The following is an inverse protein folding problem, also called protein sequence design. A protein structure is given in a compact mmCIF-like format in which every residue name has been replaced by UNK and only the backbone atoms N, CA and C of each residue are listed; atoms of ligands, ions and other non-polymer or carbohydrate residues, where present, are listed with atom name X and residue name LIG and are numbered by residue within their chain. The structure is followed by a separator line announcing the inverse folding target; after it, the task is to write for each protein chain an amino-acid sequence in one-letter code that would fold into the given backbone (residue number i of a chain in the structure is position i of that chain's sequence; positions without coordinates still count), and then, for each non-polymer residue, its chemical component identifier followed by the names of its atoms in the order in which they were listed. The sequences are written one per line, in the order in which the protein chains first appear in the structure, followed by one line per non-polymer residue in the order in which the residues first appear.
data_IF_742875858950
#
_entry.id   IF_742875858950
#
_cell.length_a   1.000
_cell.length_b   1.000
_cell.length_c   1.000
_cell.angle_alpha   90.00
_cell.angle_beta   90.00
_cell.angle_gamma   90.00
#
_symmetry.space_group_name_H-M   'P 1'
#
loop_
_entity.id
_entity.type
_entity.pdbx_description
1 polymer ?
#
# COMPACT_ATOMS: atom_id res chain seq x y z
N UNK A 1 14.12 -16.90 -9.40
CA UNK A 1 13.36 -17.68 -8.28
C UNK A 1 12.95 -16.25 -6.95
N UNK A 2 11.70 -16.06 -6.37
CA UNK A 2 11.62 -15.14 -5.89
C UNK A 2 12.28 -15.11 -4.49
N UNK A 3 12.65 -13.56 -4.16
CA UNK A 3 12.85 -14.09 -2.44
C UNK A 3 11.90 -14.17 -1.30
N UNK A 4 11.92 -14.48 -0.16
CA UNK A 4 11.16 -15.10 0.75
C UNK A 4 10.32 -13.54 0.45
N UNK A 5 8.86 -14.11 1.11
CA UNK A 5 8.33 -12.65 1.43
C UNK A 5 7.75 -12.95 3.12
N UNK A 6 7.86 -13.90 3.70
CA UNK A 6 8.12 -13.14 5.22
C UNK A 6 9.75 -13.63 5.24
N UNK A 7 10.35 -12.38 6.34
CA UNK A 7 12.00 -12.54 6.38
C UNK A 7 11.72 -12.98 8.21
N UNK A 8 12.59 -13.35 8.67
CA UNK A 8 12.55 -13.67 10.17
C UNK A 8 13.81 -13.00 10.37
N UNK A 9 13.90 -11.90 11.50
CA UNK A 9 15.18 -11.02 11.78
C UNK A 9 14.93 -10.25 13.06
N UNK A 10 15.01 -9.49 13.11
CA UNK A 10 16.37 -8.84 14.02
C UNK A 10 15.27 -7.15 14.51
N UNK A 11 15.64 -6.60 15.30
CA UNK A 11 14.95 -5.08 15.33
C UNK A 11 15.90 -4.17 14.43
N UNK A 12 17.13 -4.24 14.65
CA UNK A 12 18.06 -3.42 13.66
C UNK A 12 17.73 -3.39 12.70
N UNK A 13 17.28 -5.12 12.05
CA UNK A 13 16.91 -5.00 10.39
C UNK A 13 15.25 -3.84 10.58
N UNK A 14 14.81 -3.94 11.05
CA UNK A 14 13.08 -3.70 11.53
C UNK A 14 13.44 -1.86 11.39
N UNK A 15 14.34 -1.25 11.50
CA UNK A 15 14.82 0.22 11.62
C UNK A 15 15.96 0.30 10.06
N UNK A 16 16.23 -0.83 9.50
CA UNK A 16 16.74 -0.53 8.13
C UNK A 16 16.14 0.51 7.35
N UNK A 17 16.46 1.58 6.25
CA UNK A 17 16.11 1.96 5.69
C UNK A 17 17.09 1.93 4.27
N UNK A 18 16.36 2.22 3.02
CA UNK A 18 17.60 2.29 1.84
C UNK A 18 17.41 3.26 0.93
N UNK A 19 17.64 3.97 0.23
CA UNK A 19 17.64 4.68 -1.37
C UNK A 19 16.68 3.73 -2.61
N UNK A 20 17.09 2.67 -2.24
CA UNK A 20 16.62 1.47 -3.62
C UNK A 20 16.19 0.20 -2.61
N UNK A 21 14.72 -0.47 -3.15
CA UNK A 21 14.12 -1.35 -2.35
C UNK A 21 15.46 -2.93 -2.58
N UNK A 22 16.32 -2.48 -3.36
CA UNK A 22 16.83 -4.00 -3.51
C UNK A 22 17.90 -3.72 -2.42
N UNK A 23 18.68 -3.16 -1.72
CA UNK A 23 18.99 -3.12 -0.21
C UNK A 23 19.11 -3.44 0.82
N UNK A 24 17.44 -3.24 1.16
CA UNK A 24 16.63 -3.90 1.80
C UNK A 24 15.58 -5.19 2.01
N UNK A 25 14.32 -4.70 1.48
CA UNK A 25 13.92 -6.11 1.00
C UNK A 25 12.67 -5.61 -0.32
N UNK A 26 12.28 -6.84 -1.08
CA UNK A 26 11.17 -6.29 -2.06
C UNK A 26 10.14 -5.69 -1.23
N UNK A 27 9.78 -4.90 -2.21
CA UNK A 27 7.88 -4.25 -1.41
C UNK A 27 7.09 -4.88 -1.00
N UNK A 28 6.42 -4.54 0.07
CA UNK A 28 5.33 -5.52 0.93
C UNK A 28 5.88 -6.93 0.98
N UNK A 29 7.38 -7.08 1.22
CA UNK A 29 7.49 -8.26 2.30
C UNK A 29 7.51 -8.25 3.86
N UNK A 30 7.26 -9.19 4.37
CA UNK A 30 6.85 -8.96 5.73
C UNK A 30 7.99 -9.59 6.56
N UNK A 31 8.67 -8.75 8.02
CA UNK A 31 9.39 -9.02 8.42
C UNK A 31 8.27 -9.43 10.23
N UNK A 32 9.43 -10.34 10.57
CA UNK A 32 8.73 -10.84 11.76
C UNK A 32 9.51 -10.71 12.74
N UNK A 33 9.67 -10.15 13.88
CA UNK A 33 10.47 -10.49 14.99
C UNK A 33 9.64 -11.56 16.09
N UNK A 34 11.18 -11.73 17.42
CA UNK A 34 10.81 -12.97 18.07
C UNK A 34 9.74 -12.28 19.17
N UNK A 35 9.21 -11.39 19.18
CA UNK A 35 8.45 -10.69 20.51
C UNK A 35 6.81 -10.09 19.82
N UNK A 36 6.65 -11.19 18.76
CA UNK A 36 5.20 -10.88 17.78
C UNK A 36 4.81 -9.53 17.54
N UNK A 37 6.22 -8.39 17.09
CA UNK A 37 6.05 -7.50 16.41
C UNK A 37 6.31 -7.93 14.71
N UNK A 38 5.33 -7.45 13.83
CA UNK A 38 5.56 -7.84 12.27
C UNK A 38 5.74 -6.09 11.71
N UNK A 39 6.31 -6.68 10.46
CA UNK A 39 6.57 -5.01 9.79
C UNK A 39 6.54 -5.78 8.13
N UNK A 40 6.06 -4.31 7.42
CA UNK A 40 6.25 -4.40 5.87
C UNK A 40 6.76 -3.62 5.22
N UNK A 41 7.68 -3.71 4.37
CA UNK A 41 8.60 -3.32 3.69
C UNK A 41 7.58 -2.70 2.70
N UNK A 42 8.12 -0.89 2.66
CA UNK A 42 7.45 0.37 2.09
C UNK A 42 8.11 1.52 1.31
N UNK A 43 7.17 2.28 0.47
CA UNK A 43 8.31 2.87 0.20
C UNK A 43 7.79 4.61 0.10
N UNK A 44 8.29 5.55 0.99
CA UNK A 44 7.51 7.14 1.23
C UNK A 44 7.38 7.56 -0.05
N UNK A 45 6.41 8.19 -0.03
CA UNK A 45 5.52 9.49 -1.11
C UNK A 45 7.15 10.16 -1.32
N UNK A 46 7.14 10.69 -2.73
CA UNK A 46 7.41 11.06 -3.62
C UNK A 46 7.43 13.14 -3.37
N UNK A 47 6.47 13.46 -2.45
CA UNK A 47 6.57 14.63 -1.65
C UNK A 47 6.76 15.15 -0.62
N UNK A 48 6.39 13.87 -0.03
CA UNK A 48 6.48 13.97 1.62
C UNK A 48 6.72 13.01 2.05
N UNK A 49 8.07 13.56 3.39
CA UNK A 49 8.96 12.82 3.88
C UNK A 49 7.64 12.19 4.95
N UNK A 50 7.92 11.17 5.73
CA UNK A 50 7.35 10.36 6.55
C UNK A 50 8.06 10.67 8.60
N UNK A 51 7.50 10.73 9.33
CA UNK A 51 8.24 11.07 11.19
C UNK A 51 7.67 9.93 11.24
N UNK A 52 8.67 9.83 12.75
CA UNK A 52 8.19 8.45 13.88
C UNK A 52 6.75 8.72 14.22
N UNK A 53 5.92 7.48 14.16
CA UNK A 53 5.09 6.89 14.81
C UNK A 53 3.61 7.44 14.09
N UNK A 54 3.71 7.90 13.48
CA UNK A 54 2.87 8.23 11.86
C UNK A 54 2.28 7.20 11.29
N UNK A 55 0.91 7.03 11.70
CA UNK A 55 -0.15 5.92 10.59
C UNK A 55 -0.25 6.79 9.04
N UNK A 56 0.04 5.50 8.39
CA UNK A 56 -0.27 5.50 6.99
C UNK A 56 -0.77 4.56 6.38
N UNK A 57 -1.22 5.38 4.99
CA UNK A 57 -1.97 4.12 4.39
C UNK A 57 -1.16 4.37 2.72
N UNK A 58 -1.67 3.40 2.11
CA UNK A 58 -1.73 3.54 0.36
C UNK A 58 -1.87 4.50 0.09
N UNK A 59 -1.57 5.20 -1.49
CA UNK A 59 -2.14 6.47 -1.79
C UNK A 59 -3.58 6.41 -2.43
N UNK A 60 -4.13 7.16 -2.78
CA UNK A 60 -5.23 6.71 -3.48
C UNK A 60 -5.63 6.57 -4.74
N UNK A 61 -6.51 5.32 -5.14
CA UNK A 61 -6.46 5.05 -6.45
C UNK A 61 -6.66 5.68 -7.45
N UNK A 62 -5.19 5.99 -8.79
CA UNK A 62 -5.90 6.93 -9.48
C UNK A 62 -7.02 6.51 -10.74
N UNK A 63 -7.79 7.93 -10.77
CA UNK A 63 -8.69 7.62 -12.15
C UNK A 63 -7.95 7.38 -13.32
N UNK A 64 -6.52 7.20 -13.62
CA UNK A 64 -6.00 7.62 -14.96
C UNK A 64 -5.45 5.91 -14.74
N UNK A 65 -6.02 5.04 -14.25
CA UNK A 65 -5.37 3.62 -14.20
C UNK A 65 -6.36 2.65 -14.50
N UNK A 66 -8.00 3.16 -14.74
CA UNK A 66 -9.26 2.20 -14.30
C UNK A 66 -9.88 2.20 -16.02
N UNK A 67 -10.15 1.47 -16.49
CA UNK A 67 -11.09 0.87 -17.33
C UNK A 67 -10.27 1.28 -19.07
N UNK A 68 -9.09 1.00 -18.38
CA UNK A 68 -8.03 1.44 -19.50
C UNK A 68 -7.88 0.72 -20.74
N UNK A 69 -8.14 1.07 -22.09
CA UNK A 69 -7.98 0.06 -22.86
C UNK A 69 -6.78 -0.59 -23.27
N UNK A 70 -6.68 -1.88 -23.72
CA UNK A 70 -5.76 -2.54 -23.84
C UNK A 70 -5.98 -2.91 -25.53
N UNK A 71 -4.48 -3.53 -26.27
CA UNK A 71 -4.48 -4.54 -27.53
C UNK A 71 -5.25 -5.63 -27.11
N UNK A 72 -5.76 -6.43 -28.06
CA UNK A 72 -6.87 -8.14 -28.31
C UNK A 72 -4.69 -8.48 -27.76
N UNK A 73 -5.12 -9.68 -26.88
CA UNK A 73 -4.53 -10.57 -25.98
C UNK A 73 -4.94 -11.93 -26.44
N UNK A 74 -3.76 -12.72 -27.01
CA UNK A 74 -4.43 -14.19 -26.60
C UNK A 74 -4.41 -14.53 -25.35
N UNK A 75 -5.36 -15.55 -24.58
CA UNK A 75 -4.91 -16.66 -23.80
C UNK A 75 -3.25 -17.36 -23.78
N UNK A 76 -3.03 -17.34 -22.54
CA UNK A 76 -1.75 -17.79 -22.44
C UNK A 76 -0.73 -16.85 -22.80
N UNK A 77 -1.13 -15.58 -23.01
CA UNK A 77 0.32 -14.79 -22.97
C UNK A 77 0.37 -13.90 -22.08
N UNK A 78 1.47 -13.42 -21.55
CA UNK A 78 2.47 -12.75 -20.59
C UNK A 78 2.44 -11.06 -20.62
N UNK A 79 2.51 -10.86 -21.68
CA UNK A 79 2.47 -9.52 -22.25
C UNK A 79 1.66 -8.22 -22.81
N UNK A 80 0.96 -7.21 -22.19
CA UNK A 80 -0.29 -6.78 -23.00
C UNK A 80 0.34 -5.91 -23.62
N UNK A 81 0.40 -5.58 -24.75
CA UNK A 81 0.68 -4.41 -25.13
C UNK A 81 -0.55 -3.51 -25.71
N UNK A 82 -0.05 -2.59 -26.34
CA UNK A 82 -1.46 -1.58 -25.95
C UNK A 82 -1.77 -0.58 -25.06
N UNK A 83 -0.91 -0.60 -23.96
CA UNK A 83 -1.51 -0.81 -22.42
C UNK A 83 -1.96 0.86 -22.67
N UNK A 84 -2.75 1.63 -22.24
CA UNK A 84 -3.60 2.44 -22.42
C UNK A 84 -3.55 3.43 -20.42
N UNK A 85 -3.55 4.70 -20.50
CA UNK A 85 -3.84 5.66 -19.40
C UNK A 85 -4.34 6.75 -19.57
N UNK A 86 -5.18 7.16 -18.95
CA UNK A 86 -5.91 8.36 -18.69
C UNK A 86 -5.26 9.73 -18.19
N UNK A 87 -5.12 10.82 -19.07
CA UNK A 87 -5.15 12.16 -18.38
C UNK A 87 -3.60 11.94 -18.19
N UNK A 88 -2.70 11.17 -17.50
CA UNK A 88 -1.34 11.63 -16.87
C UNK A 88 -0.87 10.57 -17.55
N UNK A 89 0.62 10.62 -18.08
CA UNK A 89 1.94 9.52 -17.78
C UNK A 89 2.17 8.97 -16.85
N UNK A 90 2.46 7.36 -17.49
CA UNK A 90 2.83 6.78 -16.39
C UNK A 90 4.57 6.21 -16.26
N UNK A 91 5.13 6.23 -15.23
CA UNK A 91 6.43 5.83 -15.53
C UNK A 91 6.51 4.95 -15.69
N UNK A 92 7.62 4.17 -16.49
CA UNK A 92 8.53 2.57 -16.29
C UNK A 92 8.96 2.28 -14.88
N UNK A 93 8.38 0.97 -15.03
CA UNK A 93 8.24 0.12 -13.35
C UNK A 93 7.24 1.05 -12.13
N UNK A 94 6.31 2.19 -12.82
CA UNK A 94 5.47 2.47 -11.47
C UNK A 94 4.67 1.21 -10.86
N UNK A 95 4.15 0.18 -12.00
CA UNK A 95 3.03 -0.70 -11.24
C UNK A 95 3.89 -2.09 -10.91
N UNK A 96 5.11 -2.05 -10.79
CA UNK A 96 5.70 -3.26 -10.79
C UNK A 96 5.52 -3.71 -9.44
N UNK A 97 5.09 -5.02 -9.47
CA UNK A 97 4.51 -5.81 -7.96
C UNK A 97 3.00 -5.28 -7.85
N UNK A 98 2.75 -4.98 -8.49
CA UNK A 98 0.99 -4.25 -8.39
C UNK A 98 -0.35 -5.36 -8.95
N UNK A 99 -1.24 -5.18 -9.11
CA UNK A 99 -1.89 -5.44 -9.74
C UNK A 99 -2.53 -5.45 -11.12
N UNK A 100 -3.67 -6.52 -11.79
CA UNK A 100 -3.56 -5.94 -13.23
C UNK A 100 -5.38 -7.00 -13.04
N UNK A 101 -6.60 -5.92 -13.36
CA UNK A 101 -7.37 -7.01 -13.29
C UNK A 101 -8.29 -5.84 -14.64
N UNK A 102 -8.69 -7.58 -14.78
CA UNK A 102 -9.65 -7.22 -16.66
C UNK A 102 -10.87 -7.01 -16.14
N UNK A 103 -11.67 -5.86 -16.77
CA UNK A 103 -12.89 -5.07 -15.85
C UNK A 103 -14.23 -5.35 -17.07
N UNK A 104 -14.02 -6.68 -17.13
CA UNK A 104 -15.29 -7.15 -18.13
C UNK A 104 -16.40 -7.97 -17.22
N UNK A 105 -17.12 -8.23 -17.05
CA UNK A 105 -18.26 -9.41 -16.44
C UNK A 105 -18.48 -10.80 -17.17
N UNK A 106 -17.70 -10.92 -18.45
CA UNK A 106 -18.01 -12.21 -18.64
C UNK A 106 -16.26 -13.06 -18.86
N UNK A 107 -15.46 -11.84 -18.29
CA UNK A 107 -14.08 -12.05 -17.86
C UNK A 107 -13.73 -13.34 -16.59
N UNK A 108 -12.98 -14.27 -16.79
CA UNK A 108 -13.18 -15.59 -15.97
C UNK A 108 -11.38 -15.48 -15.11
N UNK A 109 -10.73 -14.58 -15.63
CA UNK A 109 -9.12 -13.82 -15.37
C UNK A 109 -9.02 -13.67 -13.87
N UNK A 110 -8.19 -14.60 -13.08
CA UNK A 110 -7.98 -13.65 -11.42
C UNK A 110 -7.27 -12.64 -11.55
N UNK A 111 -7.21 -12.00 -10.75
CA UNK A 111 -5.94 -11.06 -10.52
C UNK A 111 -4.56 -11.07 -10.73
N UNK A 112 -3.91 -10.32 -11.67
CA UNK A 112 -2.37 -10.66 -12.16
C UNK A 112 -1.53 -9.91 -11.72
N UNK A 113 -0.35 -10.75 -11.31
CA UNK A 113 0.44 -10.01 -10.43
C UNK A 113 1.62 -8.80 -12.06
N UNK A 114 1.46 -7.74 -11.71
CA UNK A 114 2.62 -7.24 -12.36
C UNK A 114 3.73 -7.38 -12.14
N UNK A 115 4.74 -7.60 -13.32
CA UNK A 115 6.73 -8.09 -13.18
C UNK A 115 6.73 -6.92 -13.74
N UNK A 116 6.67 -6.21 -14.42
CA UNK A 116 7.05 -4.69 -15.03
C UNK A 116 6.05 -3.64 -15.82
N UNK A 117 6.66 -2.56 -16.17
CA UNK A 117 5.41 -2.07 -17.37
C UNK A 117 6.50 -0.73 -18.25
N UNK A 118 6.41 -1.20 -19.20
CA UNK A 118 7.43 0.36 -19.71
C UNK A 118 6.41 1.49 -19.85
N UNK A 119 6.99 2.87 -20.11
CA UNK A 119 6.52 3.97 -19.70
C UNK A 119 5.38 4.16 -20.58
N UNK A 120 4.07 4.33 -20.15
CA UNK A 120 2.47 4.63 -20.33
C UNK A 120 2.55 6.05 -20.64
N UNK A 121 2.26 6.54 -22.14
CA UNK A 121 2.33 8.13 -22.33
C UNK A 121 0.82 7.83 -22.54
N UNK A 122 0.12 8.87 -21.89
CA UNK A 122 -1.48 9.10 -22.25
C UNK A 122 -1.86 9.86 -23.89
N UNK A 123 -0.75 10.47 -24.29
CA UNK A 123 -1.11 10.90 -26.20
C UNK A 123 -0.99 9.22 -26.66
N UNK A 124 -2.06 9.42 -28.17
CA UNK A 124 -2.17 8.41 -29.23
C UNK A 124 -1.35 7.64 -29.48
N UNK A 125 -0.01 8.91 -29.54
CA UNK A 125 0.76 8.21 -31.01
C UNK A 125 2.19 7.05 -30.19
N UNK A 126 2.08 7.18 -28.84
CA UNK A 126 3.26 6.02 -28.42
C UNK A 126 2.49 5.05 -27.75
N UNK A 127 1.44 4.59 -27.78
CA UNK A 127 0.34 3.68 -27.13
C UNK A 127 1.09 2.46 -27.46
N UNK A 128 1.29 1.99 -28.88
CA UNK A 128 1.16 0.93 -29.02
C UNK A 128 2.93 0.53 -28.58
N UNK A 129 3.62 0.94 -28.09
CA UNK A 129 4.93 0.55 -27.53
C UNK A 129 4.41 0.18 -26.02
N UNK A 130 3.43 0.65 -25.29
CA UNK A 130 2.90 0.39 -24.45
C UNK A 130 2.78 -1.02 -23.61
N UNK A 131 4.25 -1.57 -22.98
CA UNK A 131 3.84 -3.22 -22.64
C UNK A 131 3.68 -3.02 -21.41
N UNK A 132 3.18 -3.97 -20.80
CA UNK A 132 3.01 -4.46 -19.47
C UNK A 132 3.32 -5.66 -19.25
N UNK A 133 4.38 -6.27 -18.39
CA UNK A 133 4.37 -8.18 -18.33
C UNK A 133 4.06 -8.63 -17.27
N UNK A 134 3.24 -9.40 -17.45
CA UNK A 134 2.38 -10.22 -16.14
C UNK A 134 3.18 -11.39 -16.04
N UNK A 135 3.39 -11.37 -14.31
CA UNK A 135 4.10 -12.30 -13.21
C UNK A 135 3.61 -14.03 -14.09
N UNK A 136 1.83 -14.08 -13.91
CA UNK A 136 1.20 -15.05 -14.64
C UNK A 136 0.86 -15.03 -15.73
N UNK A 137 0.28 -16.13 -16.94
CA UNK A 137 -0.21 -15.91 -18.46
C UNK A 137 -1.59 -15.85 -17.52
N UNK A 138 -2.10 -15.05 -18.84
CA UNK A 138 -3.59 -15.09 -18.92
C UNK A 138 -4.42 -16.10 -18.96
N UNK A 139 -5.05 -16.04 -18.12
CA UNK A 139 -5.91 -17.48 -18.43
C UNK A 139 -7.37 -17.47 -19.25
N UNK A 140 -7.45 -16.37 -19.79
CA UNK A 140 -8.32 -15.79 -20.62
C UNK A 140 -8.49 -14.61 -21.79
N UNK A 141 -8.72 -14.89 -22.93
CA UNK A 141 -8.18 -13.62 -24.01
C UNK A 141 -8.57 -12.33 -23.71
N UNK A 142 -8.12 -11.45 -23.86
CA UNK A 142 -8.35 -10.17 -23.91
C UNK A 142 -8.75 -9.53 -24.98
N UNK A 143 -10.27 -9.92 -25.33
CA UNK A 143 -10.77 -9.35 -26.77
C UNK A 143 -10.67 -8.19 -27.26
N UNK A 144 -11.44 -7.53 -28.30
CA UNK A 144 -11.34 -6.30 -28.23
C UNK A 144 -12.40 -5.35 -28.40
N UNK A 145 -12.76 -4.01 -27.62
CA UNK A 145 -13.30 -3.49 -26.57
C UNK A 145 -13.57 -3.72 -24.96
N UNK A 146 -12.80 -4.88 -24.69
CA UNK A 146 -12.49 -5.35 -23.44
C UNK A 146 -11.46 -3.99 -22.65
N UNK A 147 -11.84 -3.72 -21.47
CA UNK A 147 -10.73 -2.83 -20.67
C UNK A 147 -10.14 -3.58 -19.34
N UNK A 148 -9.31 -3.16 -18.62
CA UNK A 148 -8.39 -3.31 -17.75
C UNK A 148 -8.29 -1.91 -17.02
N UNK A 149 -8.14 -2.84 -15.53
CA UNK A 149 -7.63 -1.66 -14.37
C UNK A 149 -6.26 -2.44 -14.08
N UNK A 150 -5.70 -1.39 -13.23
CA UNK A 150 -3.91 -1.53 -12.95
C UNK A 150 -4.25 -0.97 -11.59
N UNK A 151 -3.52 -1.31 -10.76
CA UNK A 151 -3.15 -0.44 -9.39
C UNK A 151 -1.80 -0.62 -8.75
N UNK A 152 -1.26 0.47 -8.30
CA UNK A 152 -0.06 0.08 -7.83
C UNK A 152 -0.07 -0.93 -6.92
N UNK A 153 1.22 -1.64 -6.44
CA UNK A 153 1.49 -2.10 -5.10
C UNK A 153 0.76 -1.24 -3.82
N UNK A 154 0.40 -1.59 -3.08
CA UNK A 154 -0.27 -1.15 -1.90
C UNK A 154 0.73 -0.45 -0.71
N UNK A 155 1.98 -0.79 -0.63
CA UNK A 155 3.07 -0.57 -0.20
C UNK A 155 4.06 0.32 -0.86
N UNK A 156 3.56 0.74 -1.81
CA UNK A 156 4.40 1.57 -2.59
C UNK A 156 4.09 3.26 -2.61
N UNK A 157 5.29 4.21 -2.46
CA UNK A 157 4.54 5.65 -2.05
C UNK A 157 3.83 6.01 -1.63
N UNK A 158 3.33 5.40 0.12
CA UNK A 158 3.07 5.31 1.15
C UNK A 158 2.81 7.05 1.72
N UNK A 159 1.68 7.08 2.12
CA UNK A 159 1.47 8.47 2.73
C UNK A 159 0.93 8.48 3.76
N UNK A 160 0.81 9.86 4.40
CA UNK A 160 0.24 10.14 5.69
C UNK A 160 -0.96 9.58 5.68
N UNK A 161 -1.40 8.56 6.65
CA UNK A 161 -3.10 8.75 7.16
C UNK A 161 -4.45 9.97 6.55
N UNK A 162 -4.45 10.32 5.67
CA UNK A 162 -5.78 11.30 5.50
C UNK A 162 -6.87 11.49 6.60
N UNK A 163 -7.52 12.10 7.28
CA UNK A 163 -8.92 11.95 7.87
C UNK A 163 -9.77 12.71 7.26
N UNK A 164 -10.70 11.73 6.54
CA UNK A 164 -11.03 10.08 6.55
C UNK A 164 -10.08 9.59 5.70
N UNK A 165 -9.76 8.33 6.36
CA UNK A 165 -8.89 7.06 5.51
C UNK A 165 -9.11 6.94 3.85
N UNK A 166 -8.58 7.50 2.91
CA UNK A 166 -8.14 7.35 1.66
C UNK A 166 -8.00 5.86 0.82
N UNK A 167 -7.20 5.10 1.62
CA UNK A 167 -7.13 4.18 1.48
C UNK A 167 -6.77 2.75 2.15
N UNK A 168 -5.75 2.14 1.87
CA UNK A 168 -5.44 0.57 2.86
C UNK A 168 -4.55 1.32 3.75
N UNK A 169 -4.53 1.04 5.12
CA UNK A 169 -3.43 1.21 5.98
C UNK A 169 -2.60 0.45 6.16
N UNK A 170 -1.49 1.09 5.87
CA UNK A 170 -0.41 0.22 5.71
C UNK A 170 0.35 0.11 6.60
N UNK A 171 0.59 1.05 7.70
CA UNK A 171 1.14 0.64 8.81
C UNK A 171 1.69 1.82 9.55
N UNK A 172 2.38 1.66 10.93
CA UNK A 172 3.16 2.69 11.98
C UNK A 172 4.56 3.04 11.32
N UNK A 173 4.81 4.12 10.99
CA UNK A 173 6.27 4.36 10.93
C UNK A 173 7.02 4.41 12.07
N UNK A 174 8.29 3.45 12.32
CA UNK A 174 9.28 3.12 12.70
C UNK A 174 10.52 4.09 13.14
N UNK A 175 10.33 4.38 11.89
CA UNK A 175 11.67 5.36 11.65
C UNK A 175 11.63 6.80 10.41
N UNK A 176 11.94 7.59 10.84
CA UNK A 176 11.79 9.08 9.95
C UNK A 176 12.48 8.84 8.30
N UNK A 177 11.17 8.39 7.33
CA UNK A 177 11.78 8.30 6.11
C UNK A 177 11.71 9.47 5.38
N UNK A 178 12.79 9.98 4.35
CA UNK A 178 12.77 11.01 3.45
C UNK A 178 12.14 10.54 2.40
N UNK A 179 11.45 11.41 1.64
CA UNK A 179 10.90 11.45 0.38
C UNK A 179 11.25 10.03 -0.58
N UNK A 180 10.98 9.24 -1.31
CA UNK A 180 11.31 8.01 -2.25
C UNK A 180 12.28 6.96 -1.41
N UNK A 181 12.28 7.18 -0.25
CA UNK A 181 12.86 6.61 0.64
C UNK A 181 12.51 5.09 1.03
N UNK A 182 12.69 3.96 0.72
CA UNK A 182 12.38 2.63 1.80
C UNK A 182 12.59 2.18 3.26
N UNK A 183 11.84 1.23 3.52
CA UNK A 183 11.88 1.35 4.83
C UNK A 183 10.24 0.19 5.60
N UNK A 184 11.03 -0.06 6.51
CA UNK A 184 9.99 -0.82 7.09
C UNK A 184 8.53 0.16 8.09
N UNK A 185 7.58 -0.16 7.82
CA UNK A 185 6.41 0.26 8.48
C UNK A 185 5.59 -0.81 9.49
N UNK A 186 5.21 -0.69 10.75
CA UNK A 186 4.81 -1.66 11.98
C UNK A 186 3.34 -2.19 11.54
N UNK A 187 2.94 -3.23 11.41
CA UNK A 187 1.83 -3.89 11.33
C UNK A 187 0.84 -4.73 12.38
N UNK A 188 1.76 -5.21 13.06
CA UNK A 188 1.35 -5.80 14.00
C UNK A 188 2.30 -5.57 15.54
N UNK A 189 1.52 -5.63 16.58
CA UNK A 189 2.74 -5.99 17.77
C UNK A 189 3.07 -4.81 18.53
N UNK A 190 3.20 -4.36 19.85
CA UNK A 190 3.76 -3.10 20.47
C UNK A 190 4.60 -2.04 19.52
N UNK A 191 3.60 -0.88 19.62
CA UNK A 191 4.30 -0.06 18.33
C UNK A 191 3.75 1.36 19.22
N UNK A 192 5.00 2.33 19.04
CA UNK A 192 4.62 3.88 19.01
C UNK A 192 4.19 4.74 18.19
N UNK A 193 2.48 4.98 18.52
CA UNK A 193 1.57 5.54 17.76
C UNK A 193 1.81 7.33 17.96
N UNK A 194 1.12 8.12 17.10
CA UNK A 194 0.92 9.39 17.19
C UNK A 194 -0.73 9.31 17.91
N UNK A 195 -0.92 9.88 18.69
CA UNK A 195 -2.50 10.26 19.55
C UNK A 195 -3.44 11.02 19.07
N UNK A 196 -4.32 11.37 18.84
CA UNK A 196 -5.42 12.23 18.91
C UNK A 196 -6.60 11.84 20.02
N UNK A 197 -6.24 13.12 20.88
CA UNK A 197 -7.09 12.76 22.40
C UNK A 197 -6.92 11.75 23.36
N UNK A 198 -7.08 11.68 24.00
CA UNK A 198 -6.52 10.12 24.95
C UNK A 198 -7.26 8.95 25.13
N UNK A 199 -6.58 7.97 24.80
CA UNK A 199 -6.50 6.62 24.43
C UNK A 199 -6.63 6.10 25.64
N UNK A 200 -8.15 5.22 25.40
CA UNK A 200 -8.35 4.16 26.94
C UNK A 200 -7.57 3.21 26.98
N UNK A 201 -6.88 3.25 27.89
CA UNK A 201 -6.00 1.76 28.03
C UNK A 201 -6.63 0.37 28.14
N UNK A 202 -6.53 -0.42 27.34
CA UNK A 202 -7.04 -1.97 27.17
C UNK A 202 -8.12 -1.60 26.14
N UNK A 203 -8.34 -0.48 25.88
CA UNK A 203 -10.09 -0.48 25.16
C UNK A 203 -9.04 -0.49 23.30
N UNK A 204 -9.84 -0.76 22.20
CA UNK A 204 -9.28 -0.70 21.02
C UNK A 204 -9.16 0.99 20.39
N UNK A 205 -8.69 0.87 19.57
CA UNK A 205 -7.98 1.94 19.05
C UNK A 205 -8.12 1.89 17.32
N UNK A 206 -9.03 3.35 16.55
CA UNK A 206 -8.81 3.25 15.20
C UNK A 206 -8.01 4.70 14.40
N UNK A 207 -7.98 4.52 13.52
CA UNK A 207 -7.39 5.56 12.55
C UNK A 207 -8.47 6.78 12.95
N UNK A 208 -7.85 8.12 13.10
CA UNK A 208 -8.47 9.32 13.58
C UNK A 208 -9.00 9.67 12.53
N UNK A 209 -10.49 10.06 12.46
CA UNK A 209 -11.51 10.72 11.24
C UNK A 209 -10.93 12.47 11.05
N UNK A 210 -10.41 13.00 12.69
CA UNK A 210 -10.14 14.42 12.77
C UNK A 210 -8.40 14.73 12.67
N UNK A 211 -7.56 13.95 12.27
CA UNK A 211 -6.09 14.46 12.83
C UNK A 211 -5.62 13.53 11.84
N UNK A 212 -4.71 14.22 10.93
CA UNK A 212 -4.04 13.12 9.92
C UNK A 212 -2.59 12.32 10.66
N UNK A 213 -2.53 11.19 9.88
CA UNK A 213 -1.89 10.30 10.54
C UNK A 213 -1.59 9.75 12.37
N UNK A 214 -2.71 9.92 12.83
CA UNK A 214 -2.85 9.37 14.43
C UNK A 214 -3.90 8.32 14.58
N UNK A 215 -3.78 8.15 15.77
CA UNK A 215 -4.56 6.94 16.32
C UNK A 215 -5.68 7.74 17.14
N UNK A 216 -6.76 7.13 17.50
CA UNK A 216 -8.11 7.90 18.61
C UNK A 216 -8.49 6.55 19.26
N UNK A 217 -9.36 6.93 20.33
CA UNK A 217 -9.76 5.22 20.80
C UNK A 217 -10.94 5.35 20.05
N UNK A 218 -10.95 3.99 19.78
CA UNK A 218 -12.06 3.15 19.50
C UNK A 218 -13.26 3.34 20.04
N UNK A 219 -14.16 3.98 19.93
CA UNK A 219 -15.83 3.35 20.54
C UNK A 219 -16.76 2.91 19.57
N UNK A 220 -16.81 1.97 20.00
CA UNK A 220 -17.74 0.63 18.93
C UNK A 220 -19.66 1.92 18.89
N UNK A 221 -19.84 1.85 18.30
CA UNK A 221 -20.91 3.37 17.55
C UNK A 221 -22.01 2.60 18.44
N UNK A 222 -22.56 3.86 18.84
CA UNK A 222 -24.14 4.38 19.11
C UNK A 222 -24.02 5.14 17.88
N UNK A 223 -24.08 5.13 16.96
CA UNK A 223 -24.44 6.22 15.63
C UNK A 223 -23.50 7.00 15.37
N UNK A 224 -23.81 7.27 13.63
CA UNK A 224 -23.52 8.62 12.96
C UNK A 224 -22.04 8.61 12.49
N UNK A 225 -20.80 8.08 13.43
CA UNK A 225 -19.44 8.30 13.14
C UNK A 225 -18.60 7.07 12.60
N UNK A 226 -19.27 6.50 11.83
CA UNK A 226 -19.10 5.39 11.32
C UNK A 226 -17.73 4.68 10.13
N UNK A 227 -17.03 5.38 10.17
CA UNK A 227 -15.99 4.77 9.35
C UNK A 227 -14.54 4.75 10.42
N UNK A 228 -14.29 4.68 11.29
CA UNK A 228 -13.29 4.51 12.20
C UNK A 228 -12.45 3.01 11.98
N UNK A 229 -11.94 2.77 11.32
CA UNK A 229 -11.30 1.63 10.93
C UNK A 229 -10.21 1.58 12.17
N UNK A 230 -10.63 0.16 12.61
CA UNK A 230 -9.92 -0.35 13.83
C UNK A 230 -8.50 -0.88 13.60
N UNK A 231 -7.69 -0.56 14.34
CA UNK A 231 -6.11 -0.24 14.28
C UNK A 231 -5.33 -1.18 15.12
N UNK A 232 -6.07 -1.86 16.51
CA UNK A 232 -5.28 -2.37 17.50
C UNK A 232 -5.96 -2.34 18.81
N UNK A 233 -5.32 -2.44 19.85
CA UNK A 233 -5.83 -2.17 21.36
C UNK A 233 -4.76 -0.98 21.72
N UNK A 234 -5.02 -0.10 22.60
CA UNK A 234 -3.92 0.76 23.38
C UNK A 234 -3.29 0.26 24.41
N UNK A 235 -2.05 -0.29 24.71
CA UNK A 235 -1.09 -0.43 25.82
C UNK A 235 -0.76 0.82 26.57
N UNK A 236 -0.76 2.01 26.00
CA UNK A 236 -0.47 3.79 26.99
C UNK A 236 -0.82 4.40 25.93
N UNK A 237 -1.34 5.37 27.13
CA UNK A 237 -1.83 6.63 26.35
C UNK A 237 -1.03 7.90 27.01
N UNK A 238 -1.14 9.06 26.31
CA UNK A 238 -0.93 10.40 26.67
C UNK A 238 -1.68 11.45 27.40
N UNK A 239 -1.53 12.47 28.12
CA UNK A 239 -2.42 13.29 28.82
C UNK A 239 -2.66 13.88 27.84
N UNK A 240 -2.63 14.28 26.41
CA UNK A 240 -2.51 15.30 25.29
C UNK A 240 -2.79 14.78 24.52
N UNK A 241 -3.62 15.48 23.33
CA UNK A 241 -3.77 15.73 21.83
C UNK A 241 -2.82 15.98 21.41
N UNK A 242 -1.81 15.43 20.24
CA UNK A 242 -0.54 15.70 19.52
C UNK A 242 0.12 14.59 20.57
N UNK A 243 0.75 13.81 21.53
CA UNK A 243 1.50 13.55 22.46
C UNK A 243 1.49 11.87 21.34
N UNK A 244 2.91 11.39 21.71
CA UNK A 244 2.92 9.71 21.29
C UNK A 244 2.01 8.72 22.42
N UNK A 245 1.59 8.01 22.18
CA UNK A 245 0.91 6.90 22.83
C UNK A 245 1.34 5.62 22.38
N UNK A 246 1.18 4.21 23.17
CA UNK A 246 1.24 3.07 21.95
C UNK A 246 0.38 1.86 21.96
N UNK A 247 0.15 1.32 21.33
CA UNK A 247 -0.45 0.31 20.50
C UNK A 247 -0.17 -1.17 20.29
N UNK A 248 -1.36 -1.50 20.68
CA UNK A 248 -0.48 -3.04 19.93
C UNK A 248 -1.29 -2.99 18.69
N UNK A 249 -0.63 -3.33 17.66
CA UNK A 249 -1.00 -3.06 16.26
C UNK A 249 -1.73 -4.08 15.82
N UNK A 250 -2.64 -4.59 14.74
CA UNK A 250 -3.47 -5.53 14.26
C UNK A 250 -3.90 -5.69 12.78
N UNK A 251 -2.88 -4.68 12.22
CA UNK A 251 -3.21 -4.55 10.86
C UNK A 251 -2.93 -5.35 9.51
N UNK A 252 -2.30 -6.03 10.14
CA UNK A 252 -2.43 -7.62 8.98
C UNK A 252 -3.07 -8.64 9.67
N UNK A 253 -3.02 -9.55 9.26
CA UNK A 253 -3.63 -10.85 9.77
C UNK A 253 -2.57 -11.51 10.22
N UNK A 254 -2.45 -12.08 11.42
CA UNK A 254 -1.69 -13.02 11.71
C UNK A 254 -2.09 -14.07 11.94
#
# INVERSE_FOLDING_TARGET
MGTPRVVYGDEQLAYAAGSTSENVATLGTKLVLPDARAFRMAQCDTTTALVVAQLTSSPAPSGNTKDENVGTIAAGERVLTSVECTAADQGADDFRNGYLIVTEAAQLDPIHRIDSNDAINATASDRIASNMTLASALQDAIANGESITYITNPWRQIVIHASPPVGLLTGVTVRAMAVNVYGWVATAGTTLCKQDGALIVGGGVAASASVDGTIIAWIPETGSNSNAKYVGTALFSNATTTSNGVAFLRLDNN
#
